data_IF_919391909428
#
_entry.id   IF_919391909428
#
_cell.length_a   1.000
_cell.length_b   1.000
_cell.length_c   1.000
_cell.angle_alpha   90.00
_cell.angle_beta   90.00
_cell.angle_gamma   90.00
#
_symmetry.space_group_name_H-M   'P 1'
#
loop_
_entity.id
_entity.type
_entity.pdbx_description
1 polymer ?
#
# COMPACT_ATOMS: atom_id res chain seq x y z
N UNK A 1 16.85 5.63 -13.78
CA UNK A 1 15.87 4.13 -12.88
C UNK A 1 14.24 4.63 -12.82
N UNK A 2 13.61 3.16 -12.52
CA UNK A 2 12.08 2.99 -12.10
C UNK A 2 12.23 3.47 -10.80
N UNK A 3 11.64 4.15 -10.25
CA UNK A 3 10.67 4.20 -8.78
C UNK A 3 9.57 4.02 -8.43
N UNK A 4 9.31 3.16 -7.53
CA UNK A 4 7.77 2.58 -7.26
C UNK A 4 7.56 3.59 -6.30
N UNK A 5 6.64 4.35 -5.78
CA UNK A 5 5.77 4.40 -4.48
C UNK A 5 4.61 3.65 -4.68
N UNK A 6 4.50 2.95 -3.28
CA UNK A 6 2.92 2.49 -2.88
C UNK A 6 2.68 3.39 -1.93
N UNK A 7 1.46 3.52 -1.95
CA UNK A 7 0.39 4.31 -1.15
C UNK A 7 -1.01 3.71 -1.14
N UNK A 8 -1.81 3.52 -0.31
CA UNK A 8 -3.02 3.09 -0.17
C UNK A 8 -3.88 4.19 -0.70
N UNK A 9 -3.76 5.33 0.02
CA UNK A 9 -4.52 6.45 -0.51
C UNK A 9 -3.60 7.34 -0.97
N UNK A 10 -3.73 7.95 -2.44
CA UNK A 10 -3.22 9.37 -2.81
C UNK A 10 -3.96 10.43 -3.04
N UNK A 11 -5.46 10.08 -3.38
CA UNK A 11 -6.45 11.46 -3.81
C UNK A 11 -7.05 11.73 -1.86
N UNK A 12 -5.81 11.93 -1.25
CA UNK A 12 -6.61 12.32 0.51
C UNK A 12 -5.78 13.33 0.81
N UNK A 13 -6.74 14.19 1.64
CA UNK A 13 -6.14 15.14 2.45
C UNK A 13 -5.49 15.14 3.52
N UNK A 14 -3.58 14.71 3.71
CA UNK A 14 -3.16 14.49 4.80
C UNK A 14 -1.36 14.93 4.22
N UNK A 15 -0.77 14.73 5.69
CA UNK A 15 0.36 15.10 5.82
C UNK A 15 1.42 14.02 4.61
N UNK A 16 1.50 12.93 4.67
CA UNK A 16 2.05 12.03 3.96
C UNK A 16 1.91 12.11 2.49
N UNK A 17 0.15 12.40 1.93
CA UNK A 17 0.41 11.96 0.75
C UNK A 17 0.58 13.37 -0.05
N UNK A 18 0.64 14.48 0.56
CA UNK A 18 1.53 15.90 0.14
C UNK A 18 2.63 15.86 -0.19
N UNK A 19 3.48 15.23 1.05
CA UNK A 19 5.11 15.22 1.08
C UNK A 19 5.79 14.25 -0.23
N UNK A 20 4.52 12.75 -0.26
CA UNK A 20 4.74 11.79 -1.72
C UNK A 20 4.50 12.73 -2.70
N UNK A 21 3.35 13.65 -2.89
CA UNK A 21 3.53 14.36 -4.10
C UNK A 21 4.32 15.28 -4.90
N UNK A 22 5.16 15.89 -3.70
CA UNK A 22 6.26 16.76 -3.97
C UNK A 22 7.66 16.23 -4.37
N UNK A 23 7.68 15.30 -3.14
CA UNK A 23 9.16 13.96 -3.46
C UNK A 23 8.78 13.17 -4.87
N UNK A 24 7.36 12.74 -5.51
CA UNK A 24 7.17 12.01 -6.65
C UNK A 24 7.61 13.07 -7.79
N UNK A 25 6.84 13.87 -7.63
CA UNK A 25 6.79 14.87 -8.73
C UNK A 25 8.53 15.58 -8.88
N UNK A 26 8.93 15.99 -8.01
CA UNK A 26 10.40 16.37 -7.60
C UNK A 26 11.11 15.31 -8.33
N UNK A 27 10.85 13.80 -8.37
CA UNK A 27 11.95 12.69 -9.00
C UNK A 27 11.31 12.42 -10.64
N UNK A 28 10.12 12.63 -10.98
CA UNK A 28 9.55 12.63 -12.06
C UNK A 28 10.51 13.26 -13.32
N UNK A 29 10.85 14.58 -13.10
CA UNK A 29 11.64 15.34 -13.62
C UNK A 29 13.07 14.47 -14.29
N UNK A 30 13.36 13.70 -13.43
CA UNK A 30 14.64 12.97 -13.85
C UNK A 30 14.78 11.38 -14.15
N UNK A 31 13.97 10.57 -13.13
CA UNK A 31 13.33 9.20 -13.21
C UNK A 31 11.93 8.67 -13.83
N UNK A 32 12.22 7.87 -13.64
CA UNK A 32 10.39 6.96 -14.28
C UNK A 32 9.65 6.58 -12.14
N UNK A 33 9.24 7.55 -12.59
CA UNK A 33 8.24 7.24 -10.93
C UNK A 33 6.74 6.92 -11.04
N UNK A 34 6.37 5.87 -10.76
CA UNK A 34 5.67 5.44 -10.41
C UNK A 34 4.40 5.52 -9.64
N UNK A 35 3.71 5.44 -9.18
CA UNK A 35 2.97 5.51 -7.90
C UNK A 35 1.96 4.58 -7.83
N UNK A 36 1.90 3.08 -6.93
CA UNK A 36 1.34 2.30 -7.00
C UNK A 36 0.26 2.82 -5.54
N UNK A 37 -1.27 2.47 -6.33
CA UNK A 37 -2.49 2.83 -5.44
C UNK A 37 -3.67 1.66 -5.52
N UNK A 38 -4.43 2.15 -4.15
CA UNK A 38 -5.55 0.91 -4.14
C UNK A 38 -6.94 1.70 -4.02
N UNK A 39 -6.80 3.36 -4.31
CA UNK A 39 -7.53 4.14 -4.75
C UNK A 39 -8.59 3.60 -5.90
N UNK A 40 -10.11 4.06 -5.65
CA UNK A 40 -11.15 3.98 -6.67
C UNK A 40 -10.95 5.03 -7.81
N UNK A 41 -10.25 6.26 -6.75
CA UNK A 41 -11.31 7.49 -7.81
C UNK A 41 -9.91 7.88 -7.89
N UNK A 42 -9.42 8.80 -9.14
CA UNK A 42 -8.72 9.05 -9.59
C UNK A 42 -8.89 11.05 -9.53
N UNK A 43 -8.22 11.52 -9.16
CA UNK A 43 -7.83 13.20 -8.79
C UNK A 43 -6.57 13.92 -9.48
N UNK A 44 -6.23 14.16 -10.57
CA UNK A 44 -4.90 14.13 -11.14
C UNK A 44 -4.88 15.88 -10.83
N UNK A 45 -5.87 16.31 -10.34
CA UNK A 45 -6.05 17.99 -10.24
C UNK A 45 -5.27 18.21 -8.79
N UNK A 46 -5.30 16.95 -7.87
CA UNK A 46 -4.75 17.17 -6.62
C UNK A 46 -3.69 16.98 -6.68
N UNK A 47 -3.39 17.74 -6.05
CA UNK A 47 -1.53 18.31 -5.34
C UNK A 47 -0.47 18.27 -6.83
N UNK A 48 -1.32 18.40 -7.76
CA UNK A 48 -0.75 19.24 -9.52
C UNK A 48 -0.17 17.98 -9.93
N UNK A 49 -1.08 16.47 -9.85
CA UNK A 49 -0.32 15.44 -10.62
C UNK A 49 -0.38 15.68 -12.52
N UNK A 50 -1.58 16.52 -12.96
CA UNK A 50 -1.73 16.56 -14.05
C UNK A 50 -0.59 17.22 -14.87
N UNK A 51 -0.05 17.81 -14.00
CA UNK A 51 1.10 19.18 -14.70
C UNK A 51 2.55 17.92 -14.95
N UNK A 52 2.35 16.84 -14.01
CA UNK A 52 3.48 15.90 -13.42
C UNK A 52 3.52 14.45 -14.73
N UNK A 53 4.82 14.20 -15.05
CA UNK A 53 4.78 13.04 -15.70
C UNK A 53 4.91 11.76 -14.60
N UNK A 54 4.48 11.56 -13.33
CA UNK A 54 3.93 10.78 -12.84
C UNK A 54 3.32 9.48 -13.25
N UNK A 55 3.42 8.41 -13.27
CA UNK A 55 2.51 7.44 -13.71
C UNK A 55 2.26 6.74 -12.48
N UNK A 56 0.84 6.53 -12.66
CA UNK A 56 -0.54 5.93 -12.14
C UNK A 56 -0.51 4.29 -11.98
N UNK A 57 -0.28 3.40 -11.16
CA UNK A 57 -0.91 2.26 -11.42
C UNK A 57 -1.58 1.69 -10.15
N UNK A 58 -2.97 0.86 -10.38
CA UNK A 58 -4.38 0.66 -9.81
C UNK A 58 -3.98 -0.62 -9.57
N UNK A 59 -4.42 -1.10 -8.37
CA UNK A 59 -4.58 -2.55 -8.10
C UNK A 59 -5.55 -2.40 -6.63
N UNK A 60 -6.65 -3.40 -6.63
CA UNK A 60 -7.17 -3.93 -5.94
C UNK A 60 -7.28 -5.23 -5.10
N UNK A 61 -7.03 -5.27 -4.17
CA UNK A 61 -6.75 -6.48 -3.40
C UNK A 61 -8.33 -7.41 -4.27
N UNK A 62 -8.36 -8.29 -4.62
CA UNK A 62 -9.11 -9.28 -4.92
C UNK A 62 -9.84 -9.98 -3.41
N UNK A 63 -11.37 -9.60 -3.31
CA UNK A 63 -11.80 -9.91 -1.92
C UNK A 63 -10.92 -11.61 -1.50
N UNK A 64 -10.36 -10.95 -0.37
CA UNK A 64 -9.85 -12.22 0.38
C UNK A 64 -10.72 -13.41 0.69
N UNK A 65 -10.12 -14.56 0.26
CA UNK A 65 -10.98 -15.54 0.51
C UNK A 65 -11.98 -15.50 2.11
N UNK A 66 -13.55 -15.51 1.83
CA UNK A 66 -13.81 -15.03 3.10
C UNK A 66 -13.32 -15.71 4.71
N UNK A 67 -12.82 -17.34 4.27
CA UNK A 67 -12.39 -18.30 4.97
C UNK A 67 -10.65 -16.87 5.85
N UNK A 68 -10.37 -16.35 5.13
CA UNK A 68 -8.72 -16.08 5.68
C UNK A 68 -9.35 -14.58 6.32
N UNK A 69 -10.51 -14.18 5.94
CA UNK A 69 -11.06 -12.88 6.79
C UNK A 69 -11.92 -13.15 8.03
N UNK A 70 -12.54 -13.84 8.33
CA UNK A 70 -12.96 -14.81 9.49
C UNK A 70 -11.82 -15.33 10.31
N UNK A 71 -11.16 -15.84 9.91
CA UNK A 71 -9.67 -16.71 10.50
C UNK A 71 -8.89 -15.13 11.23
N UNK A 72 -8.75 -14.00 10.36
CA UNK A 72 -7.77 -12.82 11.14
C UNK A 72 -8.75 -12.09 11.67
N UNK A 73 -9.89 -12.16 11.71
CA UNK A 73 -11.07 -11.51 12.66
C UNK A 73 -11.04 -11.96 13.89
N UNK A 74 -11.58 -13.70 13.90
CA UNK A 74 -11.53 -14.89 14.78
C UNK A 74 -10.35 -14.04 16.11
N UNK A 75 -9.18 -14.64 15.15
CA UNK A 75 -7.61 -14.06 15.71
C UNK A 75 -7.45 -12.70 16.49
N UNK A 76 -7.98 -11.86 16.05
CA UNK A 76 -7.94 -10.74 16.54
C UNK A 76 -8.96 -10.28 17.47
N UNK A 77 -9.96 -11.00 17.81
CA UNK A 77 -10.84 -11.25 19.04
C UNK A 77 -10.26 -11.43 19.79
N UNK A 78 -9.88 -12.89 19.72
CA UNK A 78 -8.77 -14.05 20.53
C UNK A 78 -7.65 -13.01 21.10
N UNK A 79 -7.44 -12.13 20.42
CA UNK A 79 -6.17 -11.72 21.06
C UNK A 79 -6.99 -10.44 21.70
N UNK A 80 -8.06 -9.93 21.60
CA UNK A 80 -8.17 -8.43 22.59
C UNK A 80 -9.11 -9.26 23.91
N UNK A 81 -9.61 -10.48 23.63
CA UNK A 81 -10.77 -10.70 24.85
C UNK A 81 -9.58 -12.38 25.43
N UNK A 82 -8.68 -12.74 25.03
CA UNK A 82 -7.80 -13.44 26.06
C UNK A 82 -6.72 -14.03 26.17
N UNK A 83 -6.25 -14.01 24.73
CA UNK A 83 -4.85 -14.34 24.60
C UNK A 83 -3.49 -13.44 25.50
N UNK A 84 -2.56 -13.69 26.09
CA UNK A 84 -1.92 -13.18 27.04
C UNK A 84 -1.01 -12.71 26.12
N UNK A 85 -0.70 -11.00 26.17
CA UNK A 85 -0.49 -10.50 25.28
C UNK A 85 1.41 -10.09 25.58
N UNK A 86 1.85 -11.78 25.07
CA UNK A 86 3.21 -11.85 25.19
C UNK A 86 3.78 -11.28 23.68
N UNK A 87 4.92 -11.58 23.24
CA UNK A 87 5.72 -11.46 21.80
C UNK A 87 5.67 -11.92 21.11
N UNK A 88 5.32 -13.28 21.31
CA UNK A 88 4.73 -14.18 19.90
C UNK A 88 3.26 -13.98 19.47
N UNK A 89 2.13 -13.86 20.65
CA UNK A 89 0.73 -13.38 20.43
C UNK A 89 0.42 -11.87 19.85
N UNK A 90 1.61 -10.92 20.43
CA UNK A 90 1.62 -9.44 19.25
C UNK A 90 2.09 -10.00 18.05
N UNK A 91 3.42 -10.78 17.46
CA UNK A 91 3.57 -11.34 16.18
C UNK A 91 2.57 -11.64 15.66
N UNK A 92 1.87 -12.51 16.38
CA UNK A 92 0.67 -13.23 14.92
C UNK A 92 -0.29 -12.10 15.11
N UNK A 93 -0.74 -11.30 16.18
CA UNK A 93 -1.56 -10.29 15.68
C UNK A 93 -1.05 -9.16 14.58
N UNK A 94 -0.13 -9.26 14.66
CA UNK A 94 0.18 -8.05 13.42
C UNK A 94 0.13 -8.49 12.20
N UNK A 95 0.70 -10.16 11.90
CA UNK A 95 0.28 -11.13 10.95
C UNK A 95 -0.99 -11.09 10.50
N UNK A 96 -2.19 -10.79 11.15
CA UNK A 96 -3.38 -11.46 11.01
C UNK A 96 -3.61 -9.79 10.12
N UNK A 97 -3.38 -9.01 10.61
CA UNK A 97 -3.85 -7.47 9.46
C UNK A 97 -3.24 -7.29 8.27
N UNK A 98 -2.50 -7.69 7.67
CA UNK A 98 -1.85 -8.06 6.46
C UNK A 98 -1.93 -9.55 5.56
N UNK A 99 -2.98 -10.10 5.39
CA UNK A 99 -3.36 -11.16 5.17
C UNK A 99 -2.25 -12.05 3.90
N UNK A 100 -1.65 -13.09 4.13
CA UNK A 100 -0.96 -13.82 3.00
C UNK A 100 -1.38 -13.85 1.54
N UNK A 101 -2.66 -13.66 0.98
CA UNK A 101 -3.00 -13.31 -0.16
C UNK A 101 -2.83 -11.70 -0.56
N UNK A 102 -2.78 -10.97 0.25
CA UNK A 102 -2.70 -9.34 0.23
C UNK A 102 -1.28 -9.60 -0.19
N UNK A 103 -0.08 -9.80 0.71
CA UNK A 103 1.74 -10.04 0.46
C UNK A 103 1.50 -10.65 -1.06
N UNK A 104 1.45 -11.68 -1.21
CA UNK A 104 1.21 -12.60 -2.77
C UNK A 104 1.42 -11.29 -3.80
N UNK A 105 0.00 -10.77 -3.61
CA UNK A 105 -0.63 -9.86 -4.95
C UNK A 105 -0.06 -8.92 -4.99
N UNK A 106 0.65 -8.47 -3.47
CA UNK A 106 1.18 -7.22 -3.94
C UNK A 106 3.08 -7.54 -4.49
N UNK A 107 3.04 -8.53 -3.86
CA UNK A 107 5.07 -8.73 -4.09
C UNK A 107 4.77 -9.12 -5.65
N UNK A 108 3.66 -9.64 -6.33
CA UNK A 108 4.09 -10.18 -7.38
C UNK A 108 3.82 -9.26 -8.15
N UNK A 109 3.21 -7.95 -8.15
CA UNK A 109 2.61 -6.62 -8.77
C UNK A 109 3.90 -5.51 -9.03
N UNK A 110 4.37 -5.76 -7.43
CA UNK A 110 5.73 -4.82 -8.04
C UNK A 110 7.31 -5.71 -8.63
N UNK A 111 7.29 -6.90 -7.90
CA UNK A 111 8.54 -7.86 -9.04
C UNK A 111 7.47 -7.76 -10.56
N UNK A 112 6.64 -7.77 -10.78
CA UNK A 112 6.09 -7.38 -12.02
C UNK A 112 7.36 -6.26 -13.19
N UNK A 113 6.96 -5.02 -12.10
CA UNK A 113 7.59 -3.93 -13.11
C UNK A 113 9.27 -3.97 -12.84
N UNK A 114 9.53 -4.72 -12.75
CA UNK A 114 11.21 -4.78 -11.99
C UNK A 114 11.93 -3.70 -12.08
N UNK A 115 11.25 -2.85 -10.61
CA UNK A 115 11.83 -1.25 -10.45
C UNK A 115 12.87 -1.52 -9.48
N UNK A 116 13.90 -0.38 -9.92
CA UNK A 116 14.87 -0.29 -9.17
C UNK A 116 15.02 -0.50 -7.62
N UNK A 117 13.90 0.49 -7.57
CA UNK A 117 13.52 1.07 -5.72
C UNK A 117 12.16 0.94 -5.61
N UNK A 118 11.88 0.34 -4.55
CA UNK A 118 10.57 0.95 -4.10
C UNK A 118 10.53 1.25 -3.17
N UNK A 119 9.40 2.26 -2.47
CA UNK A 119 9.10 2.97 -1.19
C UNK A 119 7.51 2.59 -0.68
N UNK A 120 7.65 2.08 0.65
CA UNK A 120 6.06 2.13 1.08
C UNK A 120 6.09 3.12 1.14
N UNK A 121 5.13 3.84 1.68
CA UNK A 121 4.21 4.76 2.46
C UNK A 121 3.09 4.41 2.84
N UNK A 122 2.94 4.35 4.20
CA UNK A 122 1.99 3.93 5.44
C UNK A 122 1.11 4.87 6.11
#
# INVERSE_FOLDING_TARGET
MRILFYCDTVFSFGGVQRVLAEIAKALSGKHEVTILTTDTCTDLSMYGYAESTVLFDYFSYSASSFIERLLCKGYSFLYKHGLPHTRQTSAWYAASFFPSSYKRTLARKINARQCDVVIGTV
#
